data_IF_063166105388
#
_entry.id   IF_063166105388
#
_cell.length_a   1.000
_cell.length_b   1.000
_cell.length_c   1.000
_cell.angle_alpha   90.00
_cell.angle_beta   90.00
_cell.angle_gamma   90.00
#
_symmetry.space_group_name_H-M   'P 1'
#
loop_
_entity.id
_entity.type
_entity.pdbx_description
1 polymer ?
#
# COMPACT_ATOMS: atom_id res chain seq x y z
N UNK A 1 -1.03 1.70 19.46
CA UNK A 1 -0.79 0.41 20.26
C UNK A 1 0.88 0.94 20.80
N UNK A 2 1.64 -0.18 21.58
CA UNK A 2 2.53 0.64 22.08
C UNK A 2 3.59 0.07 20.92
N UNK A 3 4.76 1.17 20.56
CA UNK A 3 5.66 1.17 19.26
C UNK A 3 6.60 0.08 19.20
N UNK A 4 6.53 -0.53 20.60
CA UNK A 4 7.84 -1.99 20.41
C UNK A 4 6.74 -2.99 19.80
N UNK A 5 5.47 -3.33 19.75
CA UNK A 5 4.86 -4.19 19.58
C UNK A 5 4.87 -4.23 17.99
N UNK A 6 4.24 -2.66 17.52
CA UNK A 6 4.20 -2.19 15.99
C UNK A 6 5.62 -2.47 15.30
N UNK A 7 7.02 -2.02 15.55
CA UNK A 7 7.55 -2.86 15.25
C UNK A 7 7.69 -4.38 15.12
N UNK A 8 8.05 -4.72 15.97
CA UNK A 8 7.73 -6.41 15.73
C UNK A 8 6.89 -7.10 15.28
N UNK A 9 5.50 -6.35 14.62
CA UNK A 9 4.65 -6.94 13.95
C UNK A 9 4.63 -6.53 12.68
N UNK A 10 5.61 -5.71 12.11
CA UNK A 10 6.16 -4.88 10.80
C UNK A 10 7.34 -6.20 10.50
N UNK A 11 8.42 -6.01 11.63
CA UNK A 11 9.25 -7.02 11.15
C UNK A 11 8.76 -8.20 10.36
N UNK A 12 8.17 -9.23 11.60
CA UNK A 12 7.33 -10.20 11.12
C UNK A 12 6.91 -10.61 9.80
N UNK A 13 5.55 -9.19 9.26
CA UNK A 13 4.87 -9.41 8.23
C UNK A 13 5.96 -9.24 7.37
N UNK A 14 6.77 -7.94 7.34
CA UNK A 14 7.97 -7.79 6.14
C UNK A 14 8.91 -8.95 5.51
N UNK A 15 8.87 -9.48 6.86
CA UNK A 15 10.09 -11.14 6.79
C UNK A 15 9.98 -11.45 5.69
N UNK A 16 8.35 -12.15 5.34
CA UNK A 16 7.76 -12.52 4.36
C UNK A 16 7.98 -12.05 2.42
N UNK A 17 8.10 -10.67 2.30
CA UNK A 17 8.77 -10.25 1.51
C UNK A 17 10.63 -9.97 1.33
N UNK A 18 11.44 -10.42 2.09
CA UNK A 18 12.40 -9.86 2.14
C UNK A 18 13.39 -10.39 0.33
N UNK A 19 12.81 -11.50 0.24
CA UNK A 19 13.23 -12.09 -0.77
C UNK A 19 13.49 -11.31 -2.34
N UNK A 20 12.28 -10.16 -2.12
CA UNK A 20 11.82 -9.84 -3.36
C UNK A 20 13.02 -8.37 -3.62
N UNK A 21 13.47 -7.99 -2.66
CA UNK A 21 14.18 -6.83 -2.68
C UNK A 21 15.99 -7.06 -2.62
N UNK A 22 16.14 -6.58 -3.89
CA UNK A 22 18.15 -7.27 -4.01
C UNK A 22 18.78 -5.96 -2.85
N UNK A 23 18.24 -4.77 -2.49
CA UNK A 23 19.09 -4.07 -1.97
C UNK A 23 18.63 -3.82 -0.27
N UNK A 24 19.23 -4.02 0.62
CA UNK A 24 18.64 -3.79 1.58
C UNK A 24 18.18 -2.59 2.10
N UNK A 25 18.45 -1.60 1.82
CA UNK A 25 17.67 -0.30 2.08
C UNK A 25 16.61 0.15 1.09
N UNK A 26 16.03 -0.46 0.37
CA UNK A 26 15.22 -0.42 0.12
C UNK A 26 14.00 -1.93 0.64
N UNK A 27 14.67 -2.94 1.17
CA UNK A 27 13.59 -3.55 2.34
C UNK A 27 14.08 -2.82 3.65
N UNK A 28 14.51 -2.11 4.23
CA UNK A 28 14.63 -1.16 5.40
C UNK A 28 12.92 -0.26 5.03
N UNK A 29 13.27 0.49 4.08
CA UNK A 29 12.06 1.34 3.66
C UNK A 29 10.83 1.08 3.42
N UNK A 30 10.70 -0.21 2.85
CA UNK A 30 9.24 -0.93 2.97
C UNK A 30 8.74 -1.41 4.27
N UNK A 31 9.50 -2.02 5.32
CA UNK A 31 9.20 -1.57 6.63
C UNK A 31 8.86 -0.33 7.47
N UNK A 32 9.57 0.65 6.92
CA UNK A 32 9.20 1.88 7.64
C UNK A 32 8.25 2.42 6.61
N UNK A 33 7.47 2.01 5.90
CA UNK A 33 6.20 2.43 4.45
C UNK A 33 5.74 1.75 6.00
N UNK A 34 5.38 0.75 6.40
CA UNK A 34 4.67 -0.26 7.01
C UNK A 34 4.05 0.21 8.35
N UNK A 35 5.51 0.46 8.83
CA UNK A 35 5.14 1.53 10.54
C UNK A 35 4.61 2.73 10.61
N UNK A 36 4.87 3.82 9.46
CA UNK A 36 4.07 4.51 9.01
C UNK A 36 2.72 4.87 8.60
N UNK A 37 2.20 3.86 7.95
CA UNK A 37 0.55 3.48 7.42
C UNK A 37 -0.32 3.10 8.63
N UNK A 38 0.76 1.89 9.78
CA UNK A 38 -0.15 1.54 10.95
C UNK A 38 -0.26 2.43 11.84
N UNK A 39 0.91 3.11 12.04
CA UNK A 39 0.79 3.76 13.14
C UNK A 39 -0.41 4.87 13.81
N UNK A 40 -0.41 5.86 14.43
CA UNK A 40 -1.62 6.78 14.73
C UNK A 40 -1.69 8.22 14.03
N UNK A 41 -0.75 8.33 13.21
CA UNK A 41 -0.52 9.62 12.27
C UNK A 41 -1.92 9.88 11.70
N UNK A 42 -2.73 11.39 11.98
CA UNK A 42 -4.17 11.71 11.14
C UNK A 42 -3.48 11.77 9.96
N UNK A 43 -2.58 12.06 8.71
CA UNK A 43 -2.58 12.30 7.98
C UNK A 43 -0.86 11.20 6.97
N UNK A 44 -1.53 10.25 6.47
CA UNK A 44 -0.30 9.33 5.97
C UNK A 44 0.35 9.64 4.94
N UNK A 45 0.91 10.92 4.48
CA UNK A 45 2.01 11.27 3.84
C UNK A 45 3.38 11.04 4.04
N UNK A 46 4.31 10.92 2.42
CA UNK A 46 5.56 10.59 2.87
C UNK A 46 6.13 11.25 4.32
N UNK A 47 5.99 12.59 3.96
CA UNK A 47 6.78 13.79 4.79
C UNK A 47 6.09 13.15 6.92
N UNK A 48 4.94 13.42 6.52
CA UNK A 48 4.40 12.59 7.99
C UNK A 48 4.97 11.23 8.85
N UNK A 49 5.15 10.61 7.55
CA UNK A 49 5.38 9.09 7.67
C UNK A 49 7.02 8.98 7.69
N UNK A 50 7.82 9.57 7.48
CA UNK A 50 9.35 9.78 7.43
C UNK A 50 9.67 10.46 9.02
N UNK A 51 8.98 11.74 9.71
CA UNK A 51 8.69 12.08 10.56
C UNK A 51 8.84 11.14 11.87
N UNK A 52 7.59 10.10 11.76
CA UNK A 52 7.47 9.20 12.48
C UNK A 52 8.49 7.86 12.71
N UNK A 53 8.80 7.53 11.74
CA UNK A 53 9.97 6.47 11.72
C UNK A 53 11.75 7.09 11.78
N UNK A 54 11.77 8.19 11.92
CA UNK A 54 13.09 8.95 12.76
C UNK A 54 13.36 9.26 11.21
N UNK A 55 13.16 9.21 9.97
CA UNK A 55 14.19 9.76 9.06
C UNK A 55 14.03 11.23 8.58
N UNK A 56 15.15 11.94 8.20
CA UNK A 56 15.31 13.33 8.21
C UNK A 56 14.30 13.96 7.65
N UNK A 57 13.69 12.94 6.03
CA UNK A 57 13.07 13.91 5.35
C UNK A 57 12.20 12.52 4.44
N UNK A 58 11.77 12.99 3.40
CA UNK A 58 10.62 12.26 2.58
C UNK A 58 11.01 11.33 1.37
N UNK A 59 12.41 11.80 1.13
CA UNK A 59 12.91 11.85 0.14
C UNK A 59 13.69 10.00 -0.57
N UNK A 60 13.67 9.15 0.52
CA UNK A 60 14.23 7.72 0.40
C UNK A 60 12.54 7.20 0.32
N UNK A 61 11.55 7.52 1.08
CA UNK A 61 10.65 7.06 0.74
C UNK A 61 9.86 7.57 -0.65
N UNK A 62 10.15 8.31 -1.30
CA UNK A 62 9.91 8.73 -2.14
C UNK A 62 10.92 7.76 -3.50
N UNK A 63 12.19 7.90 -3.54
CA UNK A 63 12.69 7.01 -4.44
C UNK A 63 12.28 5.87 -3.72
N UNK A 64 12.06 5.08 -2.79
CA UNK A 64 11.65 3.85 -2.32
C UNK A 64 10.31 3.26 -3.42
N UNK A 65 9.68 4.31 -3.57
CA UNK A 65 7.88 3.80 -4.16
C UNK A 65 8.19 4.35 -5.50
N UNK A 66 9.18 5.15 -6.33
CA UNK A 66 9.51 5.79 -7.33
C UNK A 66 10.34 4.91 -8.22
N UNK A 67 11.56 4.40 -7.72
CA UNK A 67 12.80 4.46 -8.54
C UNK A 67 13.38 3.31 -8.25
N UNK A 68 13.21 2.39 -6.56
CA UNK A 68 14.18 1.21 -5.78
C UNK A 68 13.56 -0.06 -7.07
N UNK A 69 14.44 -1.11 -6.97
CA UNK A 69 14.84 -2.00 -7.94
C UNK A 69 13.59 -3.04 -7.29
N UNK A 70 12.49 -2.80 -6.68
CA UNK A 70 11.14 -3.82 -6.60
C UNK A 70 10.67 -4.03 -7.57
N UNK A 71 9.78 -5.10 -7.86
CA UNK A 71 8.72 -5.09 -8.68
C UNK A 71 7.36 -5.58 -7.77
N UNK A 72 6.24 -4.20 -8.61
CA UNK A 72 5.23 -3.83 -7.82
C UNK A 72 4.06 -5.50 -7.93
N UNK A 73 4.60 -6.01 -9.28
CA UNK A 73 3.66 -7.34 -9.85
C UNK A 73 4.21 -8.75 -8.44
N UNK A 74 5.44 -8.68 -8.76
CA UNK A 74 6.15 -9.73 -7.70
C UNK A 74 5.79 -9.52 -5.97
N UNK A 75 5.51 -8.34 -6.02
CA UNK A 75 5.26 -8.35 -4.48
C UNK A 75 3.33 -7.99 -4.41
N UNK A 76 2.43 -8.00 -5.76
CA UNK A 76 1.12 -8.53 -5.66
C UNK A 76 1.11 -9.92 -5.33
N UNK A 77 1.98 -10.39 -6.24
CA UNK A 77 1.72 -12.49 -6.67
C UNK A 77 2.38 -12.63 -4.95
N UNK A 78 3.45 -12.59 -4.38
CA UNK A 78 3.87 -12.74 -3.06
C UNK A 78 2.57 -12.81 -1.92
N UNK A 79 2.03 -11.65 -2.22
CA UNK A 79 0.93 -11.31 -1.59
C UNK A 79 -0.23 -12.53 -1.61
N UNK A 80 -0.69 -12.42 -2.30
CA UNK A 80 -1.80 -13.35 -2.91
C UNK A 80 -1.79 -14.98 -2.62
N UNK A 81 -0.50 -14.98 -2.59
CA UNK A 81 0.10 -16.76 -2.30
C UNK A 81 0.17 -16.74 -0.75
N UNK A 82 0.37 -15.70 0.28
CA UNK A 82 0.71 -15.67 1.39
C UNK A 82 -1.28 -15.65 1.77
N UNK A 83 -2.07 -14.86 1.16
CA UNK A 83 -3.27 -14.88 1.78
C UNK A 83 -3.67 -16.65 1.17
N UNK A 84 -3.75 -16.64 0.07
CA UNK A 84 -4.37 -18.18 -0.31
C UNK A 84 -4.07 -19.29 0.94
N UNK A 85 -2.38 -19.26 0.81
CA UNK A 85 -2.05 -20.28 2.05
C UNK A 85 -2.54 -20.15 3.18
N UNK A 86 -3.10 -19.12 3.96
CA UNK A 86 -3.72 -18.99 5.29
C UNK A 86 -5.07 -19.50 5.18
N UNK A 87 -5.70 -19.82 3.51
CA UNK A 87 -6.95 -19.43 3.68
C UNK A 87 -7.37 -21.04 3.59
N UNK A 88 -7.03 -21.45 2.62
CA UNK A 88 -6.49 -23.10 2.62
C UNK A 88 -7.13 -23.91 3.47
N UNK A 89 -7.07 -24.03 4.53
CA UNK A 89 -7.89 -24.28 5.41
C UNK A 89 -9.40 -24.20 5.88
N UNK A 90 -10.11 -23.36 5.54
CA UNK A 90 -11.28 -22.41 6.42
C UNK A 90 -12.00 -21.86 5.04
N UNK A 91 -13.72 -22.38 5.56
CA UNK A 91 -14.85 -21.53 4.85
C UNK A 91 -14.60 -20.30 5.01
N UNK A 92 -14.72 -19.45 3.80
CA UNK A 92 -14.57 -17.97 3.21
C UNK A 92 -15.52 -17.46 2.45
N UNK A 93 -15.98 -16.06 3.64
CA UNK A 93 -16.99 -15.29 2.17
C UNK A 93 -16.30 -14.09 1.97
N UNK A 94 -16.36 -14.06 0.34
CA UNK A 94 -15.89 -13.07 -0.07
C UNK A 94 -16.74 -11.97 -0.29
N UNK A 95 -16.09 -10.82 0.00
CA UNK A 95 -17.11 -9.40 0.42
C UNK A 95 -16.08 -8.34 -0.77
N UNK A 96 -17.18 -7.92 -1.77
CA UNK A 96 -16.49 -7.71 -2.85
C UNK A 96 -16.49 -5.94 -2.57
N UNK A 97 -15.91 -5.08 -2.65
CA UNK A 97 -16.53 -3.70 -2.34
C UNK A 97 -16.15 -2.66 -3.18
N UNK A 98 -16.80 -2.15 -4.15
CA UNK A 98 -16.32 -0.83 -4.91
C UNK A 98 -15.70 0.48 -4.32
N UNK A 99 -14.33 0.74 -4.04
CA UNK A 99 -13.87 1.55 -3.33
C UNK A 99 -13.60 2.23 -4.68
N UNK A 100 -14.00 3.51 -5.12
CA UNK A 100 -13.78 4.57 -6.34
C UNK A 100 -12.92 5.87 -5.38
N UNK A 101 -12.02 5.75 -5.19
CA UNK A 101 -11.08 6.93 -5.07
C UNK A 101 -11.17 7.90 -5.66
N UNK A 102 -11.60 9.62 -5.68
CA UNK A 102 -11.73 10.34 -6.31
C UNK A 102 -10.42 11.09 -6.64
N UNK A 103 -9.52 10.80 -7.69
CA UNK A 103 -8.54 11.77 -8.38
C UNK A 103 -9.06 13.00 -8.68
N UNK A 104 -8.16 13.93 -8.28
CA UNK A 104 -8.29 15.56 -8.54
C UNK A 104 -6.92 15.25 -9.17
N UNK A 105 -6.52 15.16 -10.31
CA UNK A 105 -5.36 15.48 -11.13
C UNK A 105 -5.51 16.39 -12.30
N UNK A 106 -5.26 16.89 -12.69
CA UNK A 106 -5.18 17.66 -14.46
C UNK A 106 -4.59 16.77 -15.23
N UNK A 107 -3.66 15.78 -14.84
CA UNK A 107 -3.05 15.53 -15.79
C UNK A 107 -2.91 13.85 -16.03
N UNK A 108 -4.08 13.19 -16.39
CA UNK A 108 -4.11 11.85 -16.75
C UNK A 108 -5.53 11.95 -17.63
N UNK A 109 -5.26 12.02 -19.19
CA UNK A 109 -5.75 10.99 -20.17
C UNK A 109 -6.73 10.06 -19.85
N UNK A 110 -8.05 9.46 -20.30
CA UNK A 110 -8.51 8.15 -20.25
C UNK A 110 -9.69 8.01 -18.72
N UNK A 111 -10.02 9.60 -18.33
CA UNK A 111 -11.36 9.16 -17.68
C UNK A 111 -12.76 9.34 -17.95
N UNK A 112 -13.18 8.60 -18.27
CA UNK A 112 -15.19 8.19 -18.39
C UNK A 112 -15.71 8.96 -17.63
N UNK A 113 -16.78 9.56 -17.71
CA UNK A 113 -17.58 9.74 -16.46
C UNK A 113 -18.48 8.96 -15.85
N UNK A 114 -18.31 8.35 -14.92
CA UNK A 114 -18.93 7.48 -14.28
C UNK A 114 -20.15 8.24 -12.96
N UNK A 115 -21.05 7.33 -12.17
CA UNK A 115 -21.83 7.64 -11.27
C UNK A 115 -21.01 7.38 -10.18
N UNK A 116 -20.86 8.24 -8.97
CA UNK A 116 -19.92 7.71 -7.72
C UNK A 116 -21.39 7.88 -6.53
N UNK A 117 -21.67 6.72 -5.89
CA UNK A 117 -22.72 6.43 -5.00
C UNK A 117 -22.63 7.17 -3.77
N UNK A 118 -21.26 8.04 -3.42
CA UNK A 118 -21.78 8.50 -2.38
C UNK A 118 -21.90 10.05 -2.23
N UNK A 119 -21.76 10.28 -3.50
CA UNK A 119 -22.40 11.78 -3.78
C UNK A 119 -23.34 11.99 -5.02
N UNK A 120 -23.77 11.14 -5.59
CA UNK A 120 -25.35 11.13 -6.62
C UNK A 120 -25.07 11.92 -7.56
N UNK A 121 -23.67 11.77 -8.24
CA UNK A 121 -23.39 12.74 -9.27
C UNK A 121 -22.38 11.62 -9.98
N UNK A 122 -22.46 11.79 -11.81
CA UNK A 122 -21.80 11.34 -12.88
C UNK A 122 -20.07 12.10 -12.08
N UNK A 123 -18.93 11.43 -12.28
CA UNK A 123 -18.17 12.24 -12.57
C UNK A 123 -16.55 11.24 -12.82
N UNK A 124 -15.44 11.74 -13.57
CA UNK A 124 -14.45 11.41 -14.05
C UNK A 124 -13.91 10.15 -12.89
N UNK A 125 -14.30 9.11 -12.95
CA UNK A 125 -13.25 7.68 -12.18
C UNK A 125 -12.39 6.83 -12.84
N UNK A 126 -11.82 5.91 -12.78
CA UNK A 126 -10.50 5.26 -13.51
C UNK A 126 -11.81 3.56 -12.68
N UNK A 127 -12.51 2.87 -13.75
CA UNK A 127 -12.53 1.57 -13.04
C UNK A 127 -11.90 0.61 -14.06
N UNK A 128 -11.16 -0.43 -12.93
CA UNK A 128 -10.48 -1.12 -13.85
C UNK A 128 -11.57 -2.16 -13.25
N UNK A 129 -12.13 -3.12 -14.30
CA UNK A 129 -12.62 -4.12 -14.54
C UNK A 129 -11.90 -4.94 -15.36
N UNK A 130 -11.43 -6.04 -15.17
CA UNK A 130 -10.90 -7.09 -15.93
C UNK A 130 -11.95 -8.52 -15.57
N UNK A 131 -11.86 -9.64 -16.78
CA UNK A 131 -12.79 -9.99 -16.24
C UNK A 131 -11.67 -11.57 -15.61
#
# INVERSE_FOLDING_TARGET
MPQFKLDRLVDEYCSLYRELFPEVRSYEYFKYLHIGLLSEIKRKTLPAIAREVGLENEQELHHFLTSSPWLAKALKERRLKLILSVLVEREITVIIDETGDKKKGKTTDYVKRQYIGNIGKVENGIVSVNP
#
